data_IF_283592451854
#
_entry.id   IF_283592451854
#
_cell.length_a   1.000
_cell.length_b   1.000
_cell.length_c   1.000
_cell.angle_alpha   90.00
_cell.angle_beta   90.00
_cell.angle_gamma   90.00
#
_symmetry.space_group_name_H-M   'P 1'
#
loop_
_entity.id
_entity.type
_entity.pdbx_description
1 polymer ?
#
# COMPACT_ATOMS: atom_id res chain seq x y z
N UNK A 1 -4.19 -19.02 -23.04
CA UNK A 1 -5.21 -17.52 -23.06
C UNK A 1 -3.48 -16.61 -22.34
N UNK A 2 -4.07 -15.29 -22.48
CA UNK A 2 -3.35 -14.18 -21.85
C UNK A 2 -3.27 -14.37 -20.74
N UNK A 3 -2.02 -14.70 -19.63
CA UNK A 3 -2.06 -14.40 -18.30
C UNK A 3 -2.04 -12.77 -18.17
N UNK A 4 -3.55 -12.34 -17.37
CA UNK A 4 -3.10 -10.88 -16.53
C UNK A 4 -2.07 -10.95 -15.30
N UNK A 5 -0.52 -9.87 -16.02
CA UNK A 5 0.55 -10.06 -15.31
C UNK A 5 0.40 -8.70 -14.21
N UNK A 6 -1.22 -8.77 -13.85
CA UNK A 6 -1.25 -7.68 -13.01
C UNK A 6 -1.73 -8.20 -11.56
N UNK A 7 -2.22 -9.24 -10.85
CA UNK A 7 -2.57 -9.25 -9.73
C UNK A 7 -1.46 -9.35 -8.65
N UNK A 8 -1.19 -8.46 -8.29
CA UNK A 8 0.05 -8.78 -7.01
C UNK A 8 -0.32 -9.55 -6.41
N UNK A 9 0.82 -10.01 -5.42
CA UNK A 9 0.70 -10.93 -4.39
C UNK A 9 0.01 -10.79 -3.36
N UNK A 10 -0.59 -11.89 -2.58
CA UNK A 10 -1.25 -11.17 -1.31
C UNK A 10 -0.37 -10.88 0.18
N UNK A 11 -0.25 -9.81 0.53
CA UNK A 11 0.55 -9.57 1.67
C UNK A 11 1.22 -10.76 2.97
N UNK A 12 0.53 -11.54 3.01
CA UNK A 12 0.44 -13.12 3.91
C UNK A 12 1.75 -13.66 3.01
N UNK A 13 1.86 -13.75 2.19
CA UNK A 13 2.90 -14.92 1.92
C UNK A 13 4.62 -14.39 2.38
N UNK A 14 5.46 -15.21 2.54
CA UNK A 14 6.44 -14.55 2.93
C UNK A 14 7.60 -13.83 1.33
N UNK A 15 8.57 -12.80 1.73
CA UNK A 15 8.90 -12.06 0.01
C UNK A 15 10.49 -13.62 0.10
N UNK A 16 10.77 -14.11 0.78
CA UNK A 16 11.42 -15.36 0.48
C UNK A 16 10.58 -16.03 -0.85
N UNK A 17 9.41 -16.68 -0.01
CA UNK A 17 8.51 -17.41 -1.21
C UNK A 17 7.52 -16.95 -2.60
N UNK A 18 8.00 -15.41 -2.66
CA UNK A 18 7.54 -14.56 -3.94
C UNK A 18 7.49 -15.04 -4.98
N UNK A 19 8.69 -15.90 -5.20
CA UNK A 19 9.13 -16.48 -6.75
C UNK A 19 9.54 -17.98 -6.66
N UNK A 20 9.03 -18.57 -5.62
CA UNK A 20 9.12 -20.12 -5.67
C UNK A 20 8.03 -20.80 -6.63
N UNK A 21 8.19 -20.44 -8.04
CA UNK A 21 7.37 -20.90 -8.61
C UNK A 21 8.41 -22.21 -9.99
N UNK A 22 8.39 -23.31 -9.65
CA UNK A 22 9.27 -23.98 -10.64
C UNK A 22 8.76 -23.92 -11.82
N UNK A 23 7.97 -23.83 -12.48
CA UNK A 23 6.99 -23.39 -13.64
C UNK A 23 8.34 -22.04 -14.87
N UNK A 24 8.80 -21.27 -14.19
CA UNK A 24 9.22 -19.83 -14.23
C UNK A 24 11.06 -19.99 -13.98
N UNK A 25 11.42 -20.37 -12.93
CA UNK A 25 12.78 -19.96 -12.53
C UNK A 25 13.35 -21.25 -12.19
N UNK A 26 14.30 -21.56 -12.71
CA UNK A 26 15.54 -22.77 -11.81
C UNK A 26 16.40 -22.30 -10.86
N UNK A 27 16.73 -21.40 -10.72
CA UNK A 27 17.55 -20.88 -9.68
C UNK A 27 17.33 -19.37 -8.93
N UNK A 28 17.87 -19.99 -7.25
CA UNK A 28 17.11 -18.37 -7.14
C UNK A 28 18.76 -18.10 -6.25
N UNK A 29 18.51 -16.65 -5.47
CA UNK A 29 19.74 -16.38 -4.68
C UNK A 29 18.95 -16.44 -3.34
N UNK A 30 20.06 -16.04 -2.42
CA UNK A 30 20.17 -15.90 -0.83
C UNK A 30 19.19 -15.38 -0.55
N UNK A 31 18.29 -13.75 -1.09
CA UNK A 31 17.13 -13.68 -0.59
C UNK A 31 16.49 -14.03 -1.62
N UNK A 32 16.32 -15.01 -2.12
CA UNK A 32 14.84 -15.42 -2.90
C UNK A 32 14.17 -15.03 -4.44
N UNK A 33 15.36 -14.07 -4.83
CA UNK A 33 15.24 -13.67 -6.15
C UNK A 33 15.70 -14.96 -7.51
N UNK A 34 14.88 -14.81 -8.19
CA UNK A 34 15.37 -15.50 -9.41
C UNK A 34 16.26 -14.92 -10.36
N UNK A 35 17.47 -16.04 -10.47
CA UNK A 35 18.80 -15.50 -11.42
C UNK A 35 19.03 -16.11 -12.51
N UNK A 36 17.89 -17.19 -12.57
CA UNK A 36 18.10 -18.21 -14.16
C UNK A 36 16.63 -18.62 -14.46
N UNK A 37 16.25 -18.52 -15.78
CA UNK A 37 15.00 -18.66 -16.53
C UNK A 37 14.67 -20.48 -16.39
N UNK A 38 13.66 -20.96 -16.58
CA UNK A 38 13.31 -22.39 -16.82
C UNK A 38 14.58 -23.23 -17.72
N UNK A 39 14.47 -22.20 -18.86
CA UNK A 39 15.99 -23.44 -19.82
C UNK A 39 17.53 -22.71 -18.73
N UNK A 40 17.59 -22.37 -17.87
CA UNK A 40 18.72 -22.41 -16.86
C UNK A 40 19.67 -20.99 -17.33
N UNK A 41 19.32 -20.60 -18.37
CA UNK A 41 19.84 -18.94 -19.19
C UNK A 41 19.67 -18.09 -17.81
N UNK A 42 20.97 -17.25 -18.06
CA UNK A 42 20.79 -16.04 -16.54
C UNK A 42 19.92 -15.07 -17.11
N UNK A 43 19.28 -14.65 -16.03
CA UNK A 43 18.09 -13.55 -16.48
C UNK A 43 19.18 -11.66 -16.96
N UNK A 44 18.42 -11.83 -17.87
CA UNK A 44 19.39 -9.91 -18.29
C UNK A 44 18.98 -8.95 -17.38
N UNK A 45 19.91 -7.70 -17.39
CA UNK A 45 20.28 -7.04 -16.26
C UNK A 45 18.87 -6.32 -16.00
N UNK A 46 18.10 -5.95 -17.07
CA UNK A 46 16.62 -5.36 -16.79
C UNK A 46 15.75 -6.02 -16.31
N UNK A 47 15.63 -7.45 -16.21
CA UNK A 47 14.89 -8.59 -15.78
C UNK A 47 14.88 -8.52 -14.24
N UNK A 48 16.43 -9.08 -13.93
CA UNK A 48 16.36 -8.92 -12.82
C UNK A 48 16.16 -7.76 -11.71
N UNK A 49 16.58 -6.46 -12.40
CA UNK A 49 16.18 -5.10 -11.93
C UNK A 49 14.44 -4.66 -11.62
N UNK A 50 13.83 -5.45 -12.47
CA UNK A 50 12.52 -5.62 -12.17
C UNK A 50 12.19 -6.45 -11.13
N UNK A 51 12.25 -7.54 -11.26
CA UNK A 51 12.32 -8.39 -9.99
C UNK A 51 12.52 -7.88 -8.57
N UNK A 52 13.98 -7.65 -8.60
CA UNK A 52 14.25 -6.48 -7.08
C UNK A 52 13.15 -5.33 -6.89
N UNK A 53 12.78 -4.68 -7.80
CA UNK A 53 11.59 -3.91 -7.77
C UNK A 53 10.43 -4.43 -7.06
N UNK A 54 9.97 -5.85 -7.70
CA UNK A 54 9.17 -6.70 -7.28
C UNK A 54 9.04 -6.83 -5.69
N UNK A 55 9.93 -7.71 -5.31
CA UNK A 55 10.43 -8.17 -4.19
C UNK A 55 10.61 -6.90 -2.97
N UNK A 56 11.32 -5.73 -3.15
CA UNK A 56 11.26 -4.79 -2.35
C UNK A 56 10.14 -4.09 -2.48
N UNK A 57 8.86 -3.97 -3.17
CA UNK A 57 7.43 -3.79 -2.76
C UNK A 57 6.52 -4.36 -2.31
N UNK A 58 7.10 -5.74 -2.32
CA UNK A 58 6.23 -7.02 -0.99
C UNK A 58 6.62 -6.79 -0.14
N UNK A 59 7.95 -6.72 0.19
CA UNK A 59 8.72 -6.87 2.18
C UNK A 59 8.08 -5.69 2.80
N UNK A 60 7.73 -4.71 2.04
CA UNK A 60 7.60 -3.26 2.43
C UNK A 60 6.01 -3.72 2.60
N UNK A 61 4.73 -4.00 1.83
CA UNK A 61 3.36 -4.53 2.33
C UNK A 61 3.58 -6.00 3.44
N UNK A 62 4.57 -6.66 3.35
CA UNK A 62 4.72 -7.77 4.18
C UNK A 62 5.02 -7.64 5.66
N UNK A 63 5.71 -6.72 5.78
CA UNK A 63 6.15 -6.05 7.17
C UNK A 63 5.07 -5.15 7.19
N UNK A 64 4.09 -4.18 6.74
CA UNK A 64 2.75 -3.55 7.52
C UNK A 64 1.85 -4.08 7.42
N UNK A 65 1.60 -5.83 7.05
CA UNK A 65 0.64 -6.65 7.46
C UNK A 65 1.24 -6.82 8.93
N UNK A 66 2.63 -7.44 9.13
CA UNK A 66 3.09 -7.67 10.41
C UNK A 66 2.57 -6.86 11.42
N UNK A 67 3.18 -6.03 11.20
CA UNK A 67 2.90 -4.83 12.69
C UNK A 67 1.13 -4.64 12.57
N UNK A 68 0.02 -4.81 11.64
CA UNK A 68 -1.39 -5.12 11.95
C UNK A 68 -1.73 -6.23 12.66
N UNK A 69 -0.94 -7.18 12.65
CA UNK A 69 -1.52 -8.40 13.22
C UNK A 69 -0.89 -8.74 14.76
N UNK A 70 0.19 -8.22 14.90
CA UNK A 70 0.93 -7.75 16.38
C UNK A 70 0.36 -7.35 17.08
N UNK A 71 -0.94 -5.95 16.86
CA UNK A 71 -1.45 -5.00 17.78
C UNK A 71 -2.70 -5.98 18.39
N UNK A 72 -3.15 -6.94 17.51
CA UNK A 72 -4.53 -7.85 17.76
C UNK A 72 -4.40 -9.19 18.77
N UNK A 73 -2.71 -9.31 19.04
CA UNK A 73 -2.43 -10.20 20.04
C UNK A 73 -2.16 -10.39 21.31
N UNK A 74 -1.96 -9.03 21.72
CA UNK A 74 -0.81 -7.87 22.82
C UNK A 74 -2.42 -7.56 23.92
N UNK A 75 -3.32 -8.20 24.18
CA UNK A 75 -4.33 -7.98 25.02
C UNK A 75 -4.63 -9.35 25.94
N UNK A 76 -3.84 -10.25 26.46
CA UNK A 76 -3.74 -11.54 27.30
C UNK A 76 -2.72 -11.20 28.50
N UNK A 77 -2.65 -10.36 29.34
CA UNK A 77 -2.80 -10.60 30.95
C UNK A 77 -2.85 -9.46 31.76
N UNK A 78 -3.91 -9.54 32.57
CA UNK A 78 -4.10 -8.23 33.65
C UNK A 78 -5.65 -9.14 33.99
N UNK A 79 -5.53 -9.41 35.35
CA UNK A 79 -6.56 -10.39 36.18
C UNK A 79 -7.19 -9.84 36.99
N UNK A 80 -8.67 -10.67 36.83
CA UNK A 80 -9.74 -10.42 38.10
C UNK A 80 -10.97 -9.68 37.92
N UNK A 81 -12.12 -10.33 37.77
CA UNK A 81 -13.45 -9.90 38.53
C UNK A 81 -14.31 -8.68 37.91
N UNK A 82 -15.49 -9.44 37.66
CA UNK A 82 -16.81 -8.69 37.17
C UNK A 82 -17.70 -9.42 35.99
N UNK A 83 -19.00 -9.43 36.54
CA UNK A 83 -19.82 -10.15 36.18
C UNK A 83 -20.47 -9.42 34.99
N UNK A 84 -21.10 -10.38 33.90
CA UNK A 84 -21.98 -10.00 33.19
C UNK A 84 -22.92 -8.50 32.97
N UNK A 85 -22.59 -7.61 32.18
CA UNK A 85 -23.88 -7.42 31.01
C UNK A 85 -23.75 -7.61 29.85
N UNK A 86 -24.17 -7.79 28.70
CA UNK A 86 -24.31 -7.65 27.55
C UNK A 86 -24.72 -6.57 27.21
N UNK A 87 -24.75 -5.16 27.04
CA UNK A 87 -26.19 -4.18 26.68
C UNK A 87 -24.28 -3.98 25.39
N UNK A 88 -25.08 -3.88 24.27
CA UNK A 88 -24.56 -3.42 23.18
C UNK A 88 -23.58 -2.28 22.53
N UNK A 89 -22.46 -2.37 23.44
CA UNK A 89 -21.78 -0.70 23.22
C UNK A 89 -20.95 -1.78 21.68
N UNK A 90 -21.76 -1.18 20.67
CA UNK A 90 -20.97 -1.38 19.46
C UNK A 90 -19.99 -0.22 19.35
N UNK A 91 -18.94 -0.48 19.49
CA UNK A 91 -17.36 0.71 18.96
C UNK A 91 -17.98 2.22 18.39
N UNK A 92 -17.98 2.54 18.47
CA UNK A 92 -18.74 4.05 18.11
C UNK A 92 -18.23 4.05 16.51
N UNK A 93 -18.56 3.74 15.23
CA UNK A 93 -18.42 3.18 13.77
C UNK A 93 -17.34 4.55 13.42
N UNK A 94 -15.69 4.74 13.55
CA UNK A 94 -14.97 5.58 13.25
C UNK A 94 -15.62 6.34 11.90
N UNK A 95 -16.43 6.99 12.29
CA UNK A 95 -16.83 8.47 10.97
C UNK A 95 -15.56 9.10 10.45
N UNK A 96 -14.92 8.79 9.15
CA UNK A 96 -13.73 9.10 8.58
C UNK A 96 -14.06 10.53 8.77
N UNK A 97 -14.86 11.44 8.88
CA UNK A 97 -15.37 13.10 8.83
C UNK A 97 -14.61 13.41 9.68
N UNK A 98 -14.71 12.71 11.38
CA UNK A 98 -14.14 13.12 12.15
C UNK A 98 -12.63 12.98 12.23
N UNK A 99 -12.09 12.34 11.62
CA UNK A 99 -10.92 12.08 11.31
C UNK A 99 -10.44 13.23 10.26
N UNK A 100 -10.91 14.07 9.72
CA UNK A 100 -10.23 14.79 8.88
C UNK A 100 -10.23 15.72 9.01
N UNK A 101 -9.03 16.86 9.60
CA UNK A 101 -8.68 17.94 9.68
C UNK A 101 -9.71 19.00 8.95
N UNK A 102 -10.87 20.01 9.49
CA UNK A 102 -11.47 20.85 8.47
C UNK A 102 -10.32 22.15 8.02
N UNK A 103 -9.33 22.11 8.11
CA UNK A 103 -8.33 23.06 7.12
C UNK A 103 -8.08 22.04 5.91
N UNK A 104 -8.12 20.50 5.81
CA UNK A 104 -7.54 19.60 4.87
C UNK A 104 -8.38 20.41 3.50
N UNK A 105 -9.10 20.49 3.38
CA UNK A 105 -9.41 21.29 2.21
C UNK A 105 -10.40 22.25 2.39
N UNK A 106 -10.01 23.69 1.71
CA UNK A 106 -10.37 25.12 1.74
C UNK A 106 -11.14 25.40 0.80
N UNK A 107 -12.13 25.57 0.32
CA UNK A 107 -12.85 26.30 -0.93
C UNK A 107 -12.99 27.58 -0.48
N UNK A 108 -12.12 28.56 -1.72
CA UNK A 108 -11.86 30.26 -1.87
C UNK A 108 -12.52 30.35 -3.37
N UNK A 109 -13.26 31.27 -2.77
CA UNK A 109 -14.10 31.45 -4.45
C UNK A 109 -14.42 33.29 -4.37
N UNK A 110 -13.42 33.57 -5.48
CA UNK A 110 -13.50 35.37 -5.49
C UNK A 110 -14.66 35.90 -6.12
N UNK A 111 -15.12 36.81 -6.09
CA UNK A 111 -16.68 37.69 -6.23
C UNK A 111 -16.69 37.71 -7.92
N UNK A 112 -18.05 37.48 -8.72
CA UNK A 112 -18.22 37.62 -9.88
C UNK A 112 -18.38 38.85 -10.14
N UNK A 113 -18.09 39.52 -11.13
CA UNK A 113 -17.93 40.68 -11.49
C UNK A 113 -17.15 41.91 -11.09
N UNK A 114 -15.90 41.46 -10.30
CA UNK A 114 -14.71 42.87 -10.04
C UNK A 114 -13.61 41.77 -10.42
N UNK A 115 -12.92 42.71 -10.69
CA UNK A 115 -11.31 42.29 -10.93
C UNK A 115 -10.63 41.53 -9.41
N UNK A 116 -9.91 40.23 -10.48
CA UNK A 116 -9.73 39.17 -9.16
C UNK A 116 -8.02 39.63 -9.23
N UNK A 117 -7.59 40.17 -8.01
CA UNK A 117 -5.92 40.20 -7.92
C UNK A 117 -5.57 38.72 -7.20
N UNK A 118 -4.44 38.14 -8.26
CA UNK A 118 -4.33 37.09 -7.77
C UNK A 118 -2.49 37.00 -7.57
N UNK A 119 -2.11 36.33 -6.56
CA UNK A 119 -0.67 35.92 -6.54
C UNK A 119 -0.88 34.40 -6.30
N UNK A 120 0.03 33.71 -7.06
CA UNK A 120 0.23 32.42 -7.33
C UNK A 120 1.46 31.77 -7.15
N UNK A 121 1.70 31.06 -5.90
CA UNK A 121 3.23 30.28 -5.46
C UNK A 121 3.04 28.61 -6.03
N UNK A 122 3.72 27.91 -6.77
CA UNK A 122 3.70 26.46 -6.73
C UNK A 122 5.12 26.24 -6.73
N UNK A 123 5.68 24.87 -6.05
CA UNK A 123 6.57 24.43 -5.92
C UNK A 123 7.20 23.68 -6.73
N UNK A 124 6.71 22.78 -7.62
CA UNK A 124 6.62 22.29 -8.89
C UNK A 124 6.33 22.37 -10.35
N UNK A 125 5.54 23.65 -10.44
CA UNK A 125 5.15 24.08 -11.40
C UNK A 125 3.75 24.11 -11.16
N UNK A 126 3.42 24.43 -12.30
CA UNK A 126 1.18 24.95 -11.98
C UNK A 126 0.58 23.76 -12.49
N UNK A 127 1.28 22.73 -13.38
CA UNK A 127 0.72 21.63 -13.82
C UNK A 127 -0.61 21.51 -14.19
N UNK A 128 -0.94 22.56 -15.55
CA UNK A 128 -2.01 23.10 -15.75
C UNK A 128 -2.46 21.95 -16.62
N UNK A 129 -3.74 21.44 -16.48
CA UNK A 129 -4.80 20.81 -16.81
C UNK A 129 -6.07 21.40 -17.51
N UNK A 130 -6.74 21.12 -18.47
CA UNK A 130 -7.87 22.00 -19.24
C UNK A 130 -8.78 21.26 -19.46
N UNK A 131 -10.13 21.06 -19.10
CA UNK A 131 -11.12 20.41 -19.01
C UNK A 131 -12.53 20.96 -20.11
N UNK A 132 -12.64 20.84 -20.90
CA UNK A 132 -13.80 20.62 -21.86
C UNK A 132 -15.39 20.18 -21.26
N UNK A 133 -16.36 20.43 -20.28
CA UNK A 133 -17.14 19.55 -19.87
C UNK A 133 -18.51 19.79 -20.52
#
# INVERSE_FOLDING_TARGET
EKLNNNKQPSPNILPNQLFYDESKYSAYDENGIPTKDVEGNDLTKSAMKKLNKLHQAHCKRHTKWKEHDTDATTEELAVVGGRASSIGDDPPEAHWEDSLDPSFCQVVVGSFGRRQGLEFSSDMGPFVHLFQV
#
